data_IF_866778896864
#
_entry.id   IF_866778896864
#
_cell.length_a   1.000
_cell.length_b   1.000
_cell.length_c   1.000
_cell.angle_alpha   90.00
_cell.angle_beta   90.00
_cell.angle_gamma   90.00
#
_symmetry.space_group_name_H-M   'P 1'
#
loop_
_entity.id
_entity.type
_entity.pdbx_description
1 polymer ?
#
# COMPACT_ATOMS: atom_id res chain seq x y z
N UNK A 1 -40.66 47.29 30.60
CA UNK A 1 -39.80 47.04 29.03
C UNK A 1 -38.77 45.89 29.17
N UNK A 2 -39.43 44.76 28.95
CA UNK A 2 -38.52 43.33 28.99
C UNK A 2 -38.04 42.83 27.82
N UNK A 3 -36.54 42.85 27.51
CA UNK A 3 -36.45 42.53 26.20
C UNK A 3 -36.28 41.28 26.11
N UNK A 4 -36.39 40.26 25.24
CA UNK A 4 -36.53 38.97 25.72
C UNK A 4 -35.40 38.67 23.98
N UNK A 5 -34.48 38.14 24.34
CA UNK A 5 -33.27 38.01 23.78
C UNK A 5 -33.15 36.45 23.11
N UNK A 6 -33.40 36.49 22.05
CA UNK A 6 -33.80 35.44 21.31
C UNK A 6 -31.85 34.63 20.81
N UNK A 7 -31.85 33.49 21.34
CA UNK A 7 -30.59 32.80 20.93
C UNK A 7 -30.72 31.86 19.76
N UNK A 8 -30.57 32.56 18.64
CA UNK A 8 -30.61 31.72 17.33
C UNK A 8 -28.88 30.77 17.43
N UNK A 9 -29.54 29.10 18.18
CA UNK A 9 -28.08 28.54 17.57
C UNK A 9 -27.70 28.10 16.49
N UNK A 10 -26.90 28.76 15.84
CA UNK A 10 -26.57 28.01 14.39
C UNK A 10 -25.51 26.62 14.70
N UNK A 11 -26.44 25.63 14.68
CA UNK A 11 -25.53 24.50 14.53
C UNK A 11 -24.99 24.63 13.25
N UNK A 12 -23.81 24.83 13.18
CA UNK A 12 -22.93 24.10 11.66
C UNK A 12 -22.11 22.90 11.88
N UNK A 13 -23.16 21.96 11.07
CA UNK A 13 -23.30 20.64 10.47
C UNK A 13 -21.53 20.84 9.99
N UNK A 14 -20.87 20.24 10.64
CA UNK A 14 -19.17 19.71 10.37
C UNK A 14 -19.32 18.39 9.73
N UNK A 15 -19.40 18.43 8.55
CA UNK A 15 -19.48 17.27 7.30
C UNK A 15 -18.22 16.98 7.55
N UNK A 16 -17.13 16.23 8.52
CA UNK A 16 -16.52 15.83 7.99
C UNK A 16 -16.39 15.05 6.80
N UNK A 17 -15.87 15.29 5.75
CA UNK A 17 -15.68 14.17 4.92
C UNK A 17 -14.58 13.59 4.96
N UNK A 18 -15.02 12.24 5.40
CA UNK A 18 -13.63 11.29 6.03
C UNK A 18 -13.52 10.61 3.55
N UNK A 19 -12.65 11.24 3.95
CA UNK A 19 -12.17 10.85 2.52
C UNK A 19 -11.81 9.28 2.81
N UNK A 20 -12.04 8.60 1.67
CA UNK A 20 -12.51 6.90 1.46
C UNK A 20 -10.77 6.84 1.72
N UNK A 21 -10.23 5.87 2.88
CA UNK A 21 -9.18 5.52 2.97
C UNK A 21 -8.61 4.82 1.93
N UNK A 22 -7.68 5.18 1.06
CA UNK A 22 -7.63 4.32 -0.38
C UNK A 22 -6.16 3.45 0.58
N UNK A 23 -6.21 2.29 0.45
CA UNK A 23 -4.66 1.01 0.54
C UNK A 23 -3.32 1.87 -0.83
N UNK A 24 -2.70 1.76 0.56
CA UNK A 24 -1.36 1.89 -0.44
C UNK A 24 -0.74 1.10 -1.54
N UNK A 25 0.51 1.18 -1.86
CA UNK A 25 0.79 0.90 -2.94
C UNK A 25 1.90 -0.21 -2.40
N UNK A 26 1.76 -1.57 -3.17
CA UNK A 26 2.15 -2.45 -2.72
C UNK A 26 2.96 -3.19 -4.25
N UNK A 27 4.30 -3.29 -4.00
CA UNK A 27 5.25 -4.27 -4.89
C UNK A 27 5.87 -5.73 -4.26
N UNK A 28 5.20 -6.58 -4.80
CA UNK A 28 5.99 -7.77 -4.51
C UNK A 28 6.91 -8.79 -5.51
N UNK A 29 7.89 -9.53 -5.36
CA UNK A 29 8.68 -10.03 -6.28
C UNK A 29 9.40 -11.23 -5.90
N UNK A 30 9.26 -12.34 -6.32
CA UNK A 30 9.64 -13.91 -5.97
C UNK A 30 11.68 -13.20 -6.35
N UNK A 31 11.94 -12.18 -6.51
CA UNK A 31 13.49 -12.11 -6.48
C UNK A 31 14.17 -11.95 -5.46
N UNK A 32 15.69 -12.27 -5.32
CA UNK A 32 16.93 -11.78 -4.85
C UNK A 32 17.45 -10.73 -5.06
N UNK A 33 17.18 -9.67 -6.13
CA UNK A 33 17.40 -8.45 -6.61
C UNK A 33 17.78 -7.45 -5.60
N UNK A 34 17.17 -7.51 -4.30
CA UNK A 34 18.04 -6.72 -3.45
C UNK A 34 19.05 -7.29 -3.05
N UNK A 35 20.29 -8.17 -2.91
CA UNK A 35 21.68 -9.13 -3.26
C UNK A 35 22.56 -9.07 -4.44
N UNK A 36 21.64 -9.02 -5.62
CA UNK A 36 21.87 -8.48 -6.83
C UNK A 36 22.63 -7.65 -7.36
N UNK A 37 23.06 -6.64 -7.37
CA UNK A 37 23.40 -5.27 -7.60
C UNK A 37 24.24 -4.55 -6.72
N UNK A 38 24.89 -3.26 -6.96
CA UNK A 38 25.79 -2.36 -6.64
C UNK A 38 25.27 -0.73 -6.59
N UNK A 39 25.92 -0.16 -5.67
CA UNK A 39 26.31 1.66 -6.07
C UNK A 39 27.78 1.92 -6.71
N UNK A 40 27.98 2.19 -8.15
CA UNK A 40 28.96 2.84 -8.50
C UNK A 40 28.26 4.11 -9.01
N UNK A 41 29.72 4.85 -8.64
CA UNK A 41 29.86 6.60 -8.69
C UNK A 41 28.47 6.91 -8.26
N UNK A 42 27.93 7.03 -6.91
CA UNK A 42 26.67 7.06 -6.78
C UNK A 42 25.43 6.79 -7.24
N UNK A 43 25.45 5.86 -8.52
CA UNK A 43 24.19 5.42 -9.19
C UNK A 43 23.90 3.56 -8.32
N UNK A 44 22.97 3.83 -8.20
CA UNK A 44 22.65 2.36 -8.46
C UNK A 44 22.35 1.48 -10.05
N UNK A 45 22.58 0.31 -9.98
CA UNK A 45 22.97 -0.61 -10.95
C UNK A 45 22.25 -1.78 -10.76
N UNK A 46 21.84 -2.45 -11.82
CA UNK A 46 21.68 -3.96 -11.58
C UNK A 46 20.18 -4.15 -10.96
N UNK A 47 19.86 -4.87 -10.30
CA UNK A 47 18.92 -4.97 -9.54
C UNK A 47 18.45 -4.10 -7.98
N UNK A 48 19.43 -3.10 -8.21
CA UNK A 48 19.59 -2.13 -6.92
C UNK A 48 18.88 -0.75 -7.58
N UNK A 49 19.14 -0.64 -9.07
CA UNK A 49 18.28 0.05 -9.82
C UNK A 49 16.70 -0.57 -9.80
N UNK A 50 16.51 -1.32 -9.64
CA UNK A 50 15.01 -1.99 -9.82
C UNK A 50 14.76 -1.26 -8.38
N UNK A 51 15.63 -1.81 -7.27
CA UNK A 51 15.25 -1.46 -6.15
C UNK A 51 14.38 0.36 -5.56
N UNK A 52 15.55 1.02 -6.53
CA UNK A 52 15.31 2.68 -6.26
C UNK A 52 14.10 3.07 -6.87
N UNK A 53 13.52 2.20 -8.54
CA UNK A 53 12.66 2.59 -8.89
C UNK A 53 11.53 1.77 -8.40
N UNK A 54 11.14 1.09 -7.33
CA UNK A 54 10.07 0.49 -6.66
C UNK A 54 9.72 1.34 -5.73
N UNK A 55 11.10 1.69 -4.95
CA UNK A 55 10.74 2.28 -3.45
C UNK A 55 10.41 4.03 -4.21
N UNK A 56 11.32 4.42 -5.60
CA UNK A 56 10.50 5.63 -5.62
C UNK A 56 8.66 5.95 -6.09
N UNK A 57 8.49 4.28 -6.79
CA UNK A 57 7.15 4.44 -7.76
C UNK A 57 6.13 4.44 -5.76
N UNK A 58 6.65 3.42 -5.12
CA UNK A 58 5.52 3.67 -4.23
C UNK A 58 5.47 4.69 -2.77
N UNK A 59 6.85 5.61 -3.11
CA UNK A 59 6.57 6.86 -1.93
C UNK A 59 6.08 7.59 -2.25
N UNK A 60 5.87 7.58 -3.90
CA UNK A 60 4.71 8.44 -5.05
C UNK A 60 3.33 8.13 -4.57
N UNK A 61 2.77 7.15 -4.09
CA UNK A 61 1.73 6.33 -3.88
C UNK A 61 1.15 6.50 -2.65
N UNK A 62 1.72 6.54 -1.47
CA UNK A 62 1.38 6.87 -0.02
C UNK A 62 0.16 7.47 0.12
N UNK A 63 -0.56 7.38 0.78
CA UNK A 63 -1.79 7.99 1.38
C UNK A 63 -1.98 8.13 2.75
N UNK A 64 -0.72 7.42 3.65
CA UNK A 64 -0.98 7.24 4.74
C UNK A 64 -1.30 8.41 5.74
N UNK A 65 -2.48 8.55 6.55
CA UNK A 65 -2.35 9.69 7.53
C UNK A 65 -1.27 10.22 8.38
N UNK A 66 -1.42 11.32 8.80
CA UNK A 66 -0.54 11.77 10.31
C UNK A 66 0.60 12.19 9.88
N UNK A 67 1.34 12.57 10.30
CA UNK A 67 2.87 13.08 10.04
C UNK A 67 4.02 11.91 9.63
N UNK A 68 4.70 11.68 8.89
CA UNK A 68 5.64 10.66 9.00
C UNK A 68 6.66 10.12 9.97
N UNK A 69 6.79 9.74 10.39
CA UNK A 69 8.31 9.56 11.48
C UNK A 69 9.47 8.87 10.80
N UNK A 70 9.44 8.60 9.77
CA UNK A 70 10.16 7.91 8.77
C UNK A 70 9.95 7.75 7.50
N UNK A 71 10.77 7.45 6.13
CA UNK A 71 10.26 7.24 4.80
C UNK A 71 9.79 5.85 4.60
N UNK A 72 11.23 5.28 5.37
CA UNK A 72 10.72 3.52 4.93
C UNK A 72 11.15 2.91 6.34
N UNK A 73 10.56 1.91 6.88
CA UNK A 73 11.20 1.05 7.58
C UNK A 73 11.66 -0.52 6.98
N UNK A 74 12.74 -0.46 7.17
CA UNK A 74 13.70 -2.14 6.50
C UNK A 74 13.66 -3.06 7.36
N UNK A 75 12.59 -4.14 7.04
CA UNK A 75 12.71 -5.07 8.15
C UNK A 75 13.26 -6.23 7.52
N UNK A 76 14.40 -6.93 8.54
CA UNK A 76 15.05 -8.07 8.28
C UNK A 76 16.48 -8.00 7.89
N UNK A 77 16.80 -6.75 7.74
CA UNK A 77 18.19 -6.21 7.62
C UNK A 77 18.61 -4.99 8.40
N UNK A 78 19.84 -4.64 8.47
CA UNK A 78 20.62 -3.39 9.02
C UNK A 78 21.59 -2.68 8.25
N UNK A 79 21.38 -1.74 8.65
CA UNK A 79 22.24 -0.76 7.76
C UNK A 79 23.34 -0.91 6.82
N UNK A 80 23.55 -0.65 6.35
CA UNK A 80 24.75 -1.04 5.54
C UNK A 80 25.44 0.11 4.68
N UNK A 81 26.71 0.97 5.33
CA UNK A 81 26.99 2.40 4.52
C UNK A 81 28.15 2.00 3.19
N UNK A 82 28.36 0.34 3.26
CA UNK A 82 29.23 0.11 2.35
C UNK A 82 29.01 -0.35 0.88
N UNK A 83 27.46 -0.03 0.48
CA UNK A 83 26.45 -0.45 -0.50
C UNK A 83 27.34 -1.56 -1.34
N UNK A 84 27.71 -2.43 -1.09
CA UNK A 84 27.88 -3.87 -1.81
C UNK A 84 26.63 -4.54 -1.78
N UNK A 85 27.33 -5.35 -3.24
CA UNK A 85 25.88 -6.34 -3.36
C UNK A 85 26.03 -7.52 -2.30
N UNK A 86 25.10 -8.53 -2.00
CA UNK A 86 24.73 -10.11 -1.11
C UNK A 86 24.50 -8.95 0.21
N UNK A 87 23.63 -7.68 -0.23
CA UNK A 87 23.53 -7.13 1.46
C UNK A 87 21.87 -6.14 0.98
N UNK A 88 21.31 -6.97 1.45
CA UNK A 88 19.38 -6.38 0.83
C UNK A 88 19.76 -5.10 2.11
N UNK A 89 19.91 -4.95 2.95
CA UNK A 89 20.19 -3.29 4.05
C UNK A 89 20.87 -2.79 3.00
N UNK A 90 22.07 -3.25 2.35
CA UNK A 90 22.70 -1.83 1.04
C UNK A 90 21.76 -1.57 0.45
N UNK A 91 21.46 -2.24 -0.23
CA UNK A 91 20.32 -1.87 -1.67
C UNK A 91 19.49 -0.96 -1.00
N UNK A 92 18.36 -0.74 -0.07
CA UNK A 92 17.55 -0.46 0.18
C UNK A 92 18.13 1.18 0.86
N UNK A 93 19.16 0.84 1.93
CA UNK A 93 20.29 2.15 2.34
C UNK A 93 19.95 3.42 0.83
N UNK A 94 20.96 2.27 -0.38
CA UNK A 94 21.64 3.19 -1.21
C UNK A 94 20.09 3.83 -2.00
N UNK A 95 19.10 2.56 -2.29
CA UNK A 95 17.88 3.52 -3.08
C UNK A 95 17.72 4.88 -2.26
N UNK A 96 17.15 4.86 -1.22
CA UNK A 96 16.95 5.82 0.03
C UNK A 96 17.75 6.93 -0.20
N UNK A 97 19.12 6.59 -0.23
CA UNK A 97 20.11 7.78 -0.17
C UNK A 97 20.54 8.66 -1.67
N UNK A 98 19.39 7.48 -2.77
CA UNK A 98 19.40 8.66 -4.41
C UNK A 98 18.56 9.48 -4.16
N UNK A 99 17.21 8.56 -3.75
CA UNK A 99 15.84 9.39 -3.46
C UNK A 99 15.71 10.21 -2.40
N UNK A 100 17.00 10.78 -1.51
CA UNK A 100 16.97 12.07 -0.42
C UNK A 100 15.60 11.47 0.66
N UNK A 101 15.78 9.89 1.34
CA UNK A 101 14.40 9.39 2.13
C UNK A 101 15.17 8.49 3.13
N UNK A 102 14.86 8.86 4.11
CA UNK A 102 15.16 8.23 5.67
C UNK A 102 14.74 6.79 5.71
N UNK A 103 15.79 5.60 5.90
CA UNK A 103 15.38 4.44 6.70
C UNK A 103 15.60 4.00 8.09
N UNK A 104 14.51 3.48 8.63
CA UNK A 104 14.86 3.17 9.84
C UNK A 104 15.35 1.31 9.85
N UNK A 105 16.18 0.66 10.07
CA UNK A 105 16.23 -0.98 10.35
C UNK A 105 15.85 -1.25 11.38
N UNK A 106 15.29 -2.34 11.17
CA UNK A 106 14.69 -3.26 12.38
C UNK A 106 15.07 -4.64 11.87
N UNK A 107 16.18 -5.29 12.87
CA UNK A 107 16.81 -6.37 12.49
C UNK A 107 16.42 -7.20 13.54
N UNK A 108 16.45 -8.67 13.83
CA UNK A 108 16.15 -9.48 14.66
C UNK A 108 14.24 -9.78 15.10
N UNK A 109 13.68 -10.79 14.86
CA UNK A 109 12.72 -10.98 15.37
C UNK A 109 11.80 -10.45 16.68
N UNK A 110 12.95 -10.04 17.54
CA UNK A 110 12.51 -9.30 19.04
C UNK A 110 12.40 -7.96 18.43
N UNK A 111 13.13 -7.31 17.99
CA UNK A 111 12.88 -5.81 16.94
C UNK A 111 11.62 -5.69 16.10
N UNK A 112 11.24 -6.51 15.34
CA UNK A 112 10.47 -6.72 14.36
C UNK A 112 9.18 -6.53 15.21
N UNK A 113 8.69 -7.54 16.32
CA UNK A 113 7.40 -7.57 17.03
C UNK A 113 7.64 -6.35 17.95
N UNK A 114 8.50 -5.94 18.52
CA UNK A 114 8.59 -4.33 18.83
C UNK A 114 8.10 -3.26 18.46
N UNK A 115 8.67 -3.54 17.35
CA UNK A 115 8.18 -2.25 15.84
C UNK A 115 6.86 -2.28 15.55
N UNK A 116 6.19 -3.78 15.46
CA UNK A 116 4.16 -3.77 14.94
C UNK A 116 4.03 -2.96 16.53
N UNK A 117 4.67 -3.42 17.55
CA UNK A 117 3.59 -2.86 18.92
C UNK A 117 3.83 -1.51 19.10
N UNK A 118 4.76 -0.78 18.38
CA UNK A 118 5.19 1.10 18.23
C UNK A 118 4.12 1.89 17.12
N UNK A 119 3.47 0.57 15.68
CA UNK A 119 3.09 1.25 15.23
C UNK A 119 1.88 1.02 15.23
N UNK A 120 1.31 -0.11 16.25
CA UNK A 120 -0.37 -0.36 16.85
C UNK A 120 -0.03 0.81 17.53
N UNK A 121 0.77 1.58 18.23
CA UNK A 121 0.29 2.12 19.59
C UNK A 121 0.49 3.74 18.84
N UNK A 122 0.58 3.86 17.45
CA UNK A 122 1.05 4.79 16.82
C UNK A 122 1.74 5.95 17.25
N UNK A 123 3.11 5.14 17.55
CA UNK A 123 4.80 5.95 18.13
C UNK A 123 5.88 6.34 16.99
N UNK A 124 5.27 5.31 16.34
CA UNK A 124 6.01 5.10 14.65
C UNK A 124 4.65 5.54 13.38
N UNK A 125 5.68 5.97 12.45
CA UNK A 125 4.20 6.24 11.73
C UNK A 125 4.78 6.22 10.32
N UNK A 126 5.57 4.83 9.48
CA UNK A 126 6.53 5.42 8.58
C UNK A 126 5.92 5.28 7.25
N UNK A 127 5.88 5.92 6.27
CA UNK A 127 5.61 6.04 4.75
C UNK A 127 5.43 4.72 4.47
N UNK A 128 6.58 3.35 4.47
CA UNK A 128 6.32 2.06 3.55
C UNK A 128 6.95 0.94 4.59
N UNK A 129 7.01 0.08 4.45
CA UNK A 129 7.36 -1.01 5.06
C UNK A 129 7.98 -1.92 3.81
N UNK A 130 9.25 -1.97 4.10
CA UNK A 130 10.17 -2.74 3.03
C UNK A 130 10.84 -3.97 3.75
N UNK A 131 10.50 -5.22 3.38
CA UNK A 131 10.99 -6.43 3.93
C UNK A 131 11.86 -7.06 3.06
N UNK A 132 13.03 -7.38 3.47
CA UNK A 132 14.55 -8.20 2.78
C UNK A 132 14.18 -9.26 1.78
N UNK A 133 14.98 -9.90 1.11
CA UNK A 133 14.93 -11.33 0.66
C UNK A 133 15.31 -12.16 1.38
N UNK A 134 15.50 -12.92 1.36
CA UNK A 134 16.20 -14.18 1.89
C UNK A 134 17.12 -14.56 1.28
N UNK A 135 18.50 -15.59 2.01
CA UNK A 135 19.67 -16.01 1.25
C UNK A 135 21.46 -15.45 1.23
N UNK A 136 20.84 -14.23 1.96
CA UNK A 136 22.39 -13.54 2.11
C UNK A 136 22.48 -13.11 3.45
N UNK A 137 23.54 -12.41 3.68
CA UNK A 137 24.08 -11.85 5.08
C UNK A 137 23.75 -10.73 6.09
N UNK A 138 22.60 -10.20 5.20
CA UNK A 138 22.32 -8.74 5.96
C UNK A 138 20.45 -9.18 5.32
N UNK A 139 19.72 -10.32 5.39
CA UNK A 139 18.43 -10.15 4.92
C UNK A 139 17.44 -11.25 5.77
N UNK A 140 16.00 -11.29 5.74
CA UNK A 140 15.58 -12.10 6.48
C UNK A 140 15.83 -13.30 6.86
N UNK A 141 16.13 -13.78 8.75
CA UNK A 141 15.70 -15.19 8.87
C UNK A 141 14.88 -16.24 8.89
N UNK A 142 14.81 -17.18 9.19
CA UNK A 142 13.87 -18.20 9.55
C UNK A 142 13.21 -17.18 10.66
N UNK A 143 13.87 -16.96 11.67
CA UNK A 143 12.80 -16.17 13.24
C UNK A 143 12.22 -14.85 12.81
N UNK A 144 12.98 -14.17 12.29
CA UNK A 144 12.07 -12.88 11.38
C UNK A 144 11.32 -13.11 10.50
N UNK A 145 11.40 -14.16 10.03
CA UNK A 145 10.19 -14.80 8.73
C UNK A 145 8.49 -15.46 9.73
N UNK A 146 8.87 -15.17 10.98
CA UNK A 146 8.16 -16.07 11.59
C UNK A 146 7.20 -14.92 12.53
N UNK A 147 8.58 -13.61 12.85
CA UNK A 147 7.51 -12.70 13.49
C UNK A 147 6.72 -11.82 12.33
N UNK A 148 7.22 -11.76 11.44
CA UNK A 148 5.98 -11.14 10.10
C UNK A 148 5.08 -11.89 10.01
N UNK A 149 5.45 -13.25 9.88
CA UNK A 149 4.23 -13.98 9.63
C UNK A 149 3.17 -13.79 11.34
N UNK A 150 3.51 -13.91 12.18
CA UNK A 150 2.86 -13.47 13.79
C UNK A 150 2.08 -11.96 13.27
N UNK A 151 2.49 -11.02 12.86
CA UNK A 151 1.90 -9.69 12.58
C UNK A 151 1.44 -9.21 11.32
N UNK A 152 1.14 -10.30 10.54
CA UNK A 152 0.30 -10.09 9.53
C UNK A 152 -0.89 -9.70 9.18
N UNK A 153 -1.68 -9.60 10.49
CA UNK A 153 -2.54 -8.49 10.32
C UNK A 153 -2.40 -6.86 10.75
N UNK A 154 -1.45 -7.03 11.07
CA UNK A 154 -0.83 -5.52 11.40
C UNK A 154 -0.26 -4.96 10.09
N UNK A 155 0.47 -5.92 9.05
CA UNK A 155 0.81 -5.62 7.93
C UNK A 155 -0.43 -5.12 7.41
N UNK A 156 -1.10 -5.54 7.01
CA UNK A 156 -2.63 -5.44 6.17
C UNK A 156 -2.99 -4.68 6.84
N UNK A 157 -3.16 -4.20 7.97
CA UNK A 157 -3.51 -2.86 8.65
C UNK A 157 -2.67 -1.80 8.21
N UNK A 158 -1.89 -1.70 8.18
CA UNK A 158 -0.94 -0.63 7.44
C UNK A 158 -0.82 -0.75 6.05
N UNK A 159 -0.98 -1.42 5.34
CA UNK A 159 -1.57 -1.71 3.74
C UNK A 159 -2.89 -0.76 3.63
N UNK A 160 -4.09 -1.12 4.47
CA UNK A 160 -5.25 -0.76 4.47
C UNK A 160 -4.81 1.01 4.09
N UNK A 161 -4.15 1.52 5.52
CA UNK A 161 -4.59 2.43 6.31
C UNK A 161 -3.19 3.48 5.28
N UNK A 162 -3.04 3.41 3.97
CA UNK A 162 -1.95 3.76 3.24
C UNK A 162 -1.00 3.70 2.87
N UNK A 163 -0.24 2.82 4.01
CA UNK A 163 1.17 2.56 3.87
C UNK A 163 1.84 1.49 3.00
N UNK A 164 2.78 2.00 2.39
CA UNK A 164 3.51 1.41 1.03
C UNK A 164 4.19 -0.05 1.83
N UNK A 165 3.98 -1.32 0.68
CA UNK A 165 4.14 -2.43 1.40
C UNK A 165 5.55 -2.90 -0.01
N UNK A 166 6.61 -3.20 0.52
CA UNK A 166 7.81 -4.07 -0.91
C UNK A 166 8.20 -4.78 0.07
N UNK A 167 8.06 -6.71 -0.78
CA UNK A 167 8.62 -7.16 -0.11
C UNK A 167 9.66 -8.30 -1.09
N UNK A 168 10.55 -8.95 -1.29
CA UNK A 168 11.42 -9.59 -1.89
C UNK A 168 11.57 -11.15 -1.26
N UNK A 169 11.96 -11.66 -1.93
CA UNK A 169 12.55 -13.49 -1.58
C UNK A 169 11.76 -14.74 -2.00
N UNK A 170 11.57 -15.20 -1.33
CA UNK A 170 11.00 -16.58 -1.57
C UNK A 170 10.43 -17.77 -0.27
N UNK A 171 9.38 -18.42 -0.47
CA UNK A 171 8.73 -18.86 0.71
C UNK A 171 8.48 -18.43 1.62
N UNK A 172 7.95 -19.42 2.73
CA UNK A 172 7.25 -19.10 3.72
C UNK A 172 8.21 -18.13 5.15
N UNK A 173 9.48 -17.73 4.80
CA UNK A 173 10.17 -16.94 5.19
C UNK A 173 9.83 -15.36 4.75
N UNK A 174 9.96 -15.58 3.45
CA UNK A 174 9.46 -13.85 3.18
C UNK A 174 7.91 -13.96 2.97
N UNK A 175 7.34 -14.56 2.95
CA UNK A 175 5.59 -14.47 2.42
C UNK A 175 4.82 -15.58 3.25
N UNK A 176 5.33 -15.60 4.82
CA UNK A 176 4.18 -16.69 5.42
C UNK A 176 3.26 -15.43 5.74
N UNK A 177 3.34 -14.09 5.73
CA UNK A 177 2.27 -13.31 6.39
C UNK A 177 1.42 -12.55 4.67
N UNK A 178 1.87 -13.29 3.50
CA UNK A 178 1.08 -12.77 2.84
C UNK A 178 -0.68 -13.76 2.82
N UNK A 179 -0.74 -14.27 3.19
CA UNK A 179 -2.61 -15.04 2.60
C UNK A 179 -3.45 -13.86 3.99
N UNK A 180 -2.35 -13.38 4.66
CA UNK A 180 -3.14 -12.17 5.76
C UNK A 180 -4.03 -10.90 4.55
N UNK A 181 -3.02 -10.84 3.88
CA UNK A 181 -2.63 -9.40 3.02
C UNK A 181 -3.99 -9.37 1.67
N UNK A 182 -3.66 -11.05 1.05
CA UNK A 182 -4.26 -11.62 -0.08
C UNK A 182 -4.19 -13.00 0.02
N UNK A 183 -5.13 -13.16 0.53
CA UNK A 183 -5.18 -14.94 0.88
C UNK A 183 -5.70 -15.77 -0.42
N UNK A 184 -6.38 -15.13 -1.59
CA UNK A 184 -6.24 -15.45 -3.15
C UNK A 184 -4.86 -15.81 -3.81
N UNK A 185 -3.63 -15.19 -3.58
CA UNK A 185 -2.43 -15.38 -3.76
C UNK A 185 -1.53 -16.70 -3.44
N UNK A 186 -0.49 -17.19 -4.03
CA UNK A 186 -0.01 -18.25 -3.52
C UNK A 186 1.30 -18.08 -4.90
N UNK A 187 2.36 -17.62 -3.75
CA UNK A 187 3.44 -17.74 -4.23
C UNK A 187 4.25 -19.28 -4.53
N UNK A 188 4.90 -19.62 -5.65
CA UNK A 188 5.18 -20.80 -6.27
C UNK A 188 6.93 -20.66 -6.36
N UNK A 189 7.52 -21.58 -5.62
CA UNK A 189 8.94 -21.66 -6.06
C UNK A 189 9.12 -22.61 -7.38
N UNK A 190 8.99 -21.18 -8.23
CA UNK A 190 9.52 -22.07 -9.54
C UNK A 190 9.44 -20.19 -10.51
N UNK A 191 10.78 -20.07 -10.85
CA UNK A 191 11.22 -18.69 -11.64
C UNK A 191 12.20 -18.94 -13.12
N UNK A 192 11.99 -18.45 -13.94
CA UNK A 192 13.23 -18.10 -14.92
C UNK A 192 13.61 -16.92 -14.95
N UNK A 193 14.65 -16.09 -14.60
CA UNK A 193 14.75 -14.86 -14.50
C UNK A 193 15.83 -14.53 -16.11
N UNK A 194 15.86 -15.64 -16.27
CA UNK A 194 16.19 -15.67 -18.68
C UNK A 194 15.42 -14.91 -19.18
N UNK A 195 15.35 -13.81 -19.75
CA UNK A 195 14.27 -13.44 -20.69
C UNK A 195 13.33 -12.65 -19.89
N UNK A 196 13.45 -12.74 -18.50
CA UNK A 196 12.46 -11.32 -17.89
C UNK A 196 12.02 -10.19 -18.19
N UNK A 197 10.48 -9.98 -18.67
CA UNK A 197 10.27 -8.69 -18.87
C UNK A 197 9.21 -7.50 -18.53
N UNK A 198 9.40 -6.70 -18.19
CA UNK A 198 8.37 -5.59 -17.88
C UNK A 198 7.05 -5.64 -18.74
N UNK A 199 5.72 -5.78 -18.16
CA UNK A 199 4.68 -5.26 -18.93
C UNK A 199 4.72 -3.97 -19.29
N UNK A 200 3.71 -3.72 -19.91
CA UNK A 200 3.31 -2.07 -20.05
C UNK A 200 2.86 -1.41 -18.77
N UNK A 201 2.73 -2.29 -17.34
CA UNK A 201 2.08 -1.97 -16.13
C UNK A 201 3.14 -1.48 -15.81
N UNK A 202 4.54 -2.05 -15.47
CA UNK A 202 5.66 -2.16 -15.16
C UNK A 202 6.65 -1.36 -15.72
N UNK A 203 6.21 -1.24 -16.90
CA UNK A 203 7.14 0.40 -17.58
C UNK A 203 6.50 1.37 -16.79
N UNK A 204 5.30 1.84 -16.77
CA UNK A 204 4.61 2.68 -16.09
C UNK A 204 4.56 2.95 -14.37
N UNK A 205 5.09 1.62 -13.83
CA UNK A 205 5.04 1.76 -12.53
C UNK A 205 6.76 2.04 -12.40
N UNK A 206 7.63 1.64 -12.94
CA UNK A 206 9.18 1.81 -13.32
C UNK A 206 9.98 2.74 -14.35
N UNK A 207 9.10 4.42 -14.45
CA UNK A 207 10.13 4.98 -15.69
C UNK A 207 11.83 4.45 -15.70
N UNK A 208 11.87 4.47 -16.89
CA UNK A 208 13.08 4.00 -17.02
C UNK A 208 14.05 3.01 -16.51
N UNK A 209 13.33 2.12 -16.27
CA UNK A 209 13.47 0.82 -16.26
C UNK A 209 13.81 -0.09 -17.29
N UNK A 210 14.95 -0.65 -17.62
CA UNK A 210 14.57 -2.12 -18.74
C UNK A 210 14.97 -3.06 -18.26
N UNK A 211 14.22 -4.26 -19.04
CA UNK A 211 14.64 -5.73 -19.08
C UNK A 211 15.78 -5.98 -17.96
N UNK A 212 16.87 -5.33 -18.74
CA UNK A 212 18.54 -5.56 -17.97
C UNK A 212 18.72 -5.29 -16.76
N UNK A 213 17.30 -4.55 -15.99
CA UNK A 213 17.32 -4.60 -14.95
C UNK A 213 16.95 -5.37 -13.55
N UNK A 214 16.43 -6.51 -14.44
CA UNK A 214 15.04 -7.77 -13.82
C UNK A 214 15.32 -8.89 -14.40
N UNK A 215 16.27 -8.67 -15.36
CA UNK A 215 16.61 -10.33 -15.89
C UNK A 215 17.59 -10.67 -15.27
N UNK A 216 17.92 -12.56 -15.86
CA UNK A 216 19.13 -12.93 -15.49
C UNK A 216 20.74 -12.46 -15.15
N UNK A 217 20.43 -11.00 -15.86
CA UNK A 217 22.01 -9.95 -15.72
C UNK A 217 21.72 -9.17 -14.43
N UNK A 218 20.81 -8.69 -13.85
CA UNK A 218 20.11 -8.34 -12.79
C UNK A 218 20.19 -9.23 -11.66
N UNK A 219 19.74 -10.71 -12.08
CA UNK A 219 20.47 -11.77 -10.49
C UNK A 219 19.00 -12.30 -11.00
N UNK A 220 19.40 -13.79 -10.25
CA UNK A 220 18.34 -14.72 -10.22
C UNK A 220 16.87 -14.37 -9.68
N UNK A 221 16.10 -15.34 -9.98
CA UNK A 221 14.35 -15.37 -9.10
C UNK A 221 14.11 -16.62 -8.75
N UNK A 222 13.34 -16.79 -7.70
CA UNK A 222 13.33 -17.80 -6.75
C UNK A 222 11.83 -18.15 -7.24
N UNK A 223 11.44 -17.46 -7.36
CA UNK A 223 9.54 -17.67 -6.96
C UNK A 223 8.47 -16.59 -8.25
N UNK A 224 7.39 -17.32 -8.11
CA UNK A 224 5.98 -16.36 -9.00
C UNK A 224 5.62 -16.69 -8.32
N UNK A 225 4.34 -15.63 -8.71
CA UNK A 225 2.55 -15.83 -7.72
C UNK A 225 1.77 -15.93 -9.23
N UNK A 226 0.56 -16.78 -8.80
CA UNK A 226 -0.62 -17.40 -9.20
C UNK A 226 -1.41 -16.66 -8.17
N UNK A 227 -2.99 -17.13 -8.84
CA UNK A 227 -3.58 -16.89 -7.89
C UNK A 227 -4.84 -15.60 -8.55
N UNK A 228 -5.61 -14.96 -7.44
CA UNK A 228 -6.18 -13.95 -7.71
C UNK A 228 -6.02 -12.87 -7.29
N UNK A 229 -5.11 -12.11 -8.00
CA UNK A 229 -4.45 -10.58 -7.43
C UNK A 229 -5.20 -9.45 -7.19
N UNK A 230 -6.16 -9.61 -6.90
CA UNK A 230 -6.77 -8.83 -6.32
C UNK A 230 -7.02 -7.12 -7.34
N UNK A 231 -6.47 -6.31 -6.27
CA UNK A 231 -6.21 -5.14 -7.23
C UNK A 231 -5.11 -5.34 -8.23
N UNK A 232 -3.94 -6.03 -7.37
CA UNK A 232 -2.49 -6.43 -8.05
C UNK A 232 -2.51 -6.75 -9.39
N UNK A 233 -1.65 -5.81 -10.24
CA UNK A 233 -0.86 -6.52 -11.69
C UNK A 233 0.24 -7.16 -11.33
N UNK A 234 0.21 -8.20 -12.51
CA UNK A 234 1.72 -8.20 -13.23
C UNK A 234 2.29 -6.99 -13.65
N UNK A 235 3.58 -6.84 -13.58
CA UNK A 235 4.58 -5.69 -13.52
C UNK A 235 5.42 -6.80 -14.18
N UNK A 236 5.99 -7.22 -14.04
CA UNK A 236 7.49 -8.03 -14.37
C UNK A 236 6.87 -10.21 -15.05
N UNK A 237 6.46 -10.11 -16.17
CA UNK A 237 6.60 -11.59 -16.04
C UNK A 237 8.32 -12.55 -16.20
N UNK A 238 8.43 -13.79 -15.52
CA UNK A 238 9.65 -14.52 -16.09
C UNK A 238 9.92 -14.93 -17.36
N UNK A 239 10.87 -15.42 -17.77
CA UNK A 239 11.37 -15.94 -18.84
C UNK A 239 10.15 -17.30 -19.54
N UNK A 240 9.33 -18.04 -18.43
CA UNK A 240 8.14 -18.67 -18.66
C UNK A 240 6.69 -17.89 -18.90
N UNK A 241 6.79 -16.93 -19.06
CA UNK A 241 5.38 -16.00 -19.13
C UNK A 241 4.80 -16.09 -17.34
N UNK A 242 5.30 -16.63 -16.29
CA UNK A 242 4.66 -16.74 -15.14
C UNK A 242 4.76 -14.84 -14.58
N UNK A 243 4.21 -15.05 -13.56
CA UNK A 243 3.67 -13.81 -12.72
C UNK A 243 5.24 -12.91 -11.85
N UNK A 244 6.30 -12.74 -11.59
CA UNK A 244 7.32 -12.60 -10.97
C UNK A 244 7.31 -11.43 -9.83
N UNK A 245 6.84 -10.51 -10.80
CA UNK A 245 6.82 -9.26 -9.92
C UNK A 245 5.52 -8.72 -9.89
N UNK A 246 4.51 -8.39 -8.92
CA UNK A 246 3.17 -7.99 -9.09
C UNK A 246 2.92 -6.49 -8.36
N UNK A 247 1.98 -5.97 -8.49
CA UNK A 247 1.88 -4.75 -7.90
C UNK A 247 0.71 -3.75 -8.32
N UNK A 248 1.01 -2.70 -7.82
CA UNK A 248 -0.26 -2.16 -7.61
C UNK A 248 -0.35 -0.48 -7.12
N UNK A 249 -0.70 0.13 -7.73
CA UNK A 249 -0.41 2.08 -7.23
C UNK A 249 -1.83 2.51 -6.07
N UNK A 250 -1.08 3.37 -5.20
CA UNK A 250 -2.26 4.27 -4.38
C UNK A 250 -3.38 4.08 -5.19
N UNK A 251 -4.57 3.83 -4.25
CA UNK A 251 -5.42 3.66 -4.56
C UNK A 251 -5.88 1.76 -5.46
N UNK A 252 -5.29 1.28 -5.40
CA UNK A 252 -5.02 -0.20 -5.25
C UNK A 252 -6.24 -1.10 -3.99
N UNK A 253 -7.24 -0.99 -4.74
CA UNK A 253 -7.74 -1.92 -3.55
C UNK A 253 -7.31 -3.55 -3.77
N UNK A 254 -6.39 -3.63 -2.81
CA UNK A 254 -5.73 -5.16 -2.59
C UNK A 254 -6.64 -6.29 -2.34
N UNK A 255 -7.58 -6.09 -1.37
CA UNK A 255 -8.74 -6.89 -0.94
C UNK A 255 -10.07 -5.59 0.03
N UNK A 256 -10.94 -6.23 -0.26
CA UNK A 256 -11.91 -5.33 0.53
C UNK A 256 -12.96 -6.31 1.07
N UNK A 257 -13.87 -5.65 2.42
CA UNK A 257 -14.77 -6.57 2.84
C UNK A 257 -14.33 -7.46 3.47
N UNK A 258 -13.22 -7.40 4.10
CA UNK A 258 -12.61 -8.18 4.92
C UNK A 258 -12.53 -7.69 6.32
N UNK A 259 -12.57 -8.03 8.01
CA UNK A 259 -11.87 -7.28 9.06
C UNK A 259 -10.87 -6.18 8.64
N UNK A 260 -11.14 -5.01 8.74
CA UNK A 260 -9.69 -3.84 8.58
C UNK A 260 -9.77 -3.46 7.14
N UNK A 261 -10.20 -3.38 6.64
CA UNK A 261 -10.21 -3.38 4.67
C UNK A 261 -11.55 -2.51 4.15
N UNK A 262 -11.50 -1.72 3.76
CA UNK A 262 -12.84 -0.70 3.17
C UNK A 262 -13.83 -1.64 2.61
N UNK A 263 -15.08 -1.25 2.98
CA UNK A 263 -16.58 -2.35 2.30
C UNK A 263 -15.72 -2.31 0.71
N UNK A 264 -16.29 -3.54 0.01
CA UNK A 264 -16.04 -3.88 -1.55
C UNK A 264 -17.03 -2.56 -1.72
N UNK A 265 -16.29 -2.08 -3.39
CA UNK A 265 -17.22 -1.71 -3.78
C UNK A 265 -18.79 -1.94 -4.81
N UNK A 266 -19.32 -1.63 -4.66
CA UNK A 266 -20.92 -2.63 -5.04
C UNK A 266 -20.58 -3.08 -6.11
N UNK A 267 -20.44 -4.87 -6.70
CA UNK A 267 -20.29 -5.49 -8.01
C UNK A 267 -21.59 -5.27 -8.76
N UNK A 268 -22.38 -4.16 -8.61
CA UNK A 268 -24.11 -4.18 -8.87
C UNK A 268 -23.80 -3.38 -9.53
N UNK A 269 -24.22 -3.35 -10.74
CA UNK A 269 -25.03 -2.32 -11.52
C UNK A 269 -26.02 -1.42 -10.57
N UNK A 270 -25.68 0.06 -10.48
CA UNK A 270 -26.25 0.50 -9.54
C UNK A 270 -28.02 0.14 -9.42
N UNK A 271 -28.20 0.06 -8.17
CA UNK A 271 -29.46 -0.67 -8.15
C UNK A 271 -30.47 1.16 -8.15
N UNK A 272 -31.25 1.28 -9.26
CA UNK A 272 -32.26 2.67 -9.59
C UNK A 272 -32.38 3.19 -8.67
N UNK A 273 -31.67 4.08 -7.58
CA UNK A 273 -31.92 4.48 -6.34
C UNK A 273 -32.82 4.35 -5.79
N UNK A 274 -34.09 3.70 -4.98
CA UNK A 274 -35.13 4.45 -4.99
C UNK A 274 -35.33 5.46 -3.62
N UNK A 275 -33.91 6.43 -4.27
CA UNK A 275 -34.30 7.64 -2.88
C UNK A 275 -33.73 8.62 -3.86
N UNK A 276 -34.99 9.51 -4.75
CA UNK A 276 -35.28 10.72 -4.13
C UNK A 276 -36.80 10.83 -4.58
N UNK A 277 -37.41 9.86 -4.18
CA UNK A 277 -39.03 9.59 -4.11
C UNK A 277 -39.56 9.96 -2.61
N UNK A 278 -38.68 9.55 -1.90
CA UNK A 278 -38.83 10.06 0.05
C UNK A 278 -39.01 11.11 0.08
N UNK A 279 -38.06 12.09 -0.42
CA UNK A 279 -37.86 13.09 -0.04
C UNK A 279 -38.89 14.22 -1.17
N UNK A 280 -39.39 13.99 -2.28
CA UNK A 280 -40.38 14.57 -2.96
C UNK A 280 -41.53 14.31 -2.33
N UNK A 281 -41.67 13.09 -1.57
CA UNK A 281 -42.72 12.95 -0.71
C UNK A 281 -43.14 13.96 0.50
N UNK A 282 -41.79 13.91 1.21
CA UNK A 282 -42.17 14.82 2.44
C UNK A 282 -42.00 16.80 1.99
N UNK A 283 -41.69 16.62 0.78
CA UNK A 283 -41.85 18.20 0.53
C UNK A 283 -42.96 18.02 -0.06
N UNK A 284 -44.33 17.56 -0.42
CA UNK A 284 -45.43 17.99 -0.58
C UNK A 284 -46.24 17.54 0.39
N UNK A 285 -46.15 17.17 1.66
CA UNK A 285 -47.13 17.52 3.04
C UNK A 285 -46.31 18.39 3.59
N UNK A 286 -45.75 19.48 3.37
CA UNK A 286 -45.56 20.51 4.47
C UNK A 286 -46.10 21.75 3.39
N UNK A 287 -46.30 21.73 2.70
CA UNK A 287 -47.22 23.38 1.95
C UNK A 287 -48.74 23.56 2.92
N UNK A 288 -48.44 24.46 3.74
CA UNK A 288 -49.51 25.17 4.29
C UNK A 288 -50.80 25.58 4.19
N UNK A 289 -51.85 25.12 4.19
CA UNK A 289 -53.17 25.73 3.27
C UNK A 289 -53.37 26.99 3.71
N UNK A 290 -52.48 27.92 3.31
CA UNK A 290 -52.78 29.50 3.23
C UNK A 290 -53.36 29.76 2.54
N UNK A 291 -55.03 29.81 2.28
CA UNK A 291 -56.13 29.83 1.70
C UNK A 291 -57.09 30.29 2.16
N UNK A 292 -57.11 31.32 3.60
CA UNK A 292 -57.80 32.12 4.32
C UNK A 292 -58.26 33.14 3.71
N UNK A 293 -59.54 33.56 3.21
CA UNK A 293 -60.26 34.69 3.35
C UNK A 293 -59.95 35.77 3.40
N UNK A 294 -60.10 36.61 2.19
CA UNK A 294 -60.31 37.88 1.77
C UNK A 294 -61.60 38.17 1.84
N UNK A 295 -62.77 38.42 3.21
CA UNK A 295 -63.51 38.63 3.49
C UNK A 295 -63.65 40.18 3.74
N UNK A 296 -64.53 41.38 2.60
CA UNK A 296 -65.33 42.26 2.80
C UNK A 296 -64.91 43.05 3.78
N UNK A 297 -64.99 44.60 2.78
CA UNK A 297 -65.32 45.98 3.84
C UNK A 297 -66.23 46.80 2.61
N UNK A 298 -67.34 46.42 2.71
CA UNK A 298 -68.21 47.82 2.23
C UNK A 298 -68.17 48.48 3.26
N UNK A 299 -68.29 50.12 2.84
CA UNK A 299 -68.56 51.15 3.30
C UNK A 299 -69.40 52.26 2.66
N UNK A 300 -70.24 52.59 2.94
CA UNK A 300 -71.37 53.39 2.34
C UNK A 300 -71.16 54.37 0.96
#
# INVERSE_FOLDING_TARGET
MTTILKRTTLSIALTVACAAASAGPVILGGDDLTDHGSRVNGVNVAGWLYIEKAVGSILSGVTRAGALTTDIVALGSAANPGFNSSNAGGAIGSAANVLGRTVTYVDGAVAINAFFVALAAGNINPGMLWMSGEGASNNLDFSEGQALTANAAAINSFGVSGGGIMAHGSGTTAYGWLSALLPSITEVGACNSSGATLTAAGQAAFPGLSNNNINANAGPCHSSFTGNFGGLQTLVLDGDGRSYIIGGGGGTIIQCGQPGQPPCPPTGVPEPGSLPLVLLAAMGLALPQFWRLRGHKATA
#
